data_IF_021605431636
#
_entry.id   IF_021605431636
#
_cell.length_a   1.000
_cell.length_b   1.000
_cell.length_c   1.000
_cell.angle_alpha   90.00
_cell.angle_beta   90.00
_cell.angle_gamma   90.00
#
_symmetry.space_group_name_H-M   'P 1'
#
loop_
_entity.id
_entity.type
_entity.pdbx_description
1 polymer ?
#
# COMPACT_ATOMS: atom_id res chain seq x y z
N UNK A 1 1.02 4.03 -20.87
CA UNK A 1 0.87 4.53 -19.25
C UNK A 1 -0.39 4.84 -18.90
N UNK A 2 -0.82 5.11 -17.48
CA UNK A 2 -2.21 5.36 -17.12
C UNK A 2 -3.52 6.42 -18.31
N UNK A 3 -2.25 7.07 -18.46
CA UNK A 3 -3.22 8.33 -19.27
C UNK A 3 -3.56 7.69 -20.93
N UNK A 4 -2.45 6.89 -21.34
CA UNK A 4 -3.07 5.81 -22.64
C UNK A 4 -4.48 5.13 -22.39
N UNK A 5 -4.41 4.02 -21.42
CA UNK A 5 -5.18 3.54 -20.89
C UNK A 5 -6.84 4.26 -21.06
N UNK A 6 -6.60 5.40 -19.82
CA UNK A 6 -7.86 5.83 -20.28
C UNK A 6 -8.48 6.55 -21.53
N UNK A 7 -7.62 6.99 -22.19
CA UNK A 7 -7.97 7.71 -23.61
C UNK A 7 -8.22 6.55 -24.21
N UNK A 8 -8.13 5.62 -24.34
CA UNK A 8 -8.09 4.06 -25.31
C UNK A 8 -8.98 3.12 -24.34
N UNK A 9 -9.60 3.27 -23.64
CA UNK A 9 -9.90 2.30 -22.91
C UNK A 9 -10.84 1.48 -23.73
N UNK A 10 -11.63 1.78 -24.43
CA UNK A 10 -12.80 1.18 -24.99
C UNK A 10 -12.11 0.18 -26.75
N UNK A 11 -10.85 0.87 -27.00
CA UNK A 11 -9.91 0.26 -28.01
C UNK A 11 -9.03 -1.03 -27.57
N UNK A 12 -8.57 -0.77 -26.09
CA UNK A 12 -8.14 -1.65 -25.47
C UNK A 12 -8.51 -3.09 -24.74
N UNK A 13 -10.21 -2.63 -24.31
CA UNK A 13 -11.18 -4.52 -24.41
C UNK A 13 -11.22 -4.76 -25.16
N UNK A 14 -10.93 -5.96 -25.58
CA UNK A 14 -10.63 -7.39 -26.52
C UNK A 14 -12.26 -7.76 -26.88
N UNK A 15 -12.70 -7.74 -28.21
CA UNK A 15 -13.83 -8.34 -28.45
C UNK A 15 -14.21 -10.27 -28.31
N UNK A 16 -13.09 -10.63 -27.96
CA UNK A 16 -13.48 -11.99 -27.37
C UNK A 16 -14.50 -12.00 -25.95
N UNK A 17 -15.24 -13.02 -26.31
CA UNK A 17 -16.45 -13.08 -25.53
C UNK A 17 -16.06 -13.91 -24.30
N UNK A 18 -15.98 -14.10 -22.68
CA UNK A 18 -15.44 -14.53 -21.59
C UNK A 18 -16.72 -15.16 -21.26
N UNK A 19 -16.52 -16.19 -20.99
CA UNK A 19 -17.46 -16.94 -19.45
C UNK A 19 -17.88 -16.01 -18.35
N UNK A 20 -17.31 -15.57 -18.20
CA UNK A 20 -17.43 -14.91 -16.65
C UNK A 20 -16.29 -13.34 -16.44
N UNK A 21 -16.99 -12.30 -16.62
CA UNK A 21 -16.01 -11.04 -16.02
C UNK A 21 -16.18 -10.23 -15.21
N UNK A 22 -15.13 -9.65 -14.27
CA UNK A 22 -15.28 -8.96 -13.30
C UNK A 22 -14.75 -7.53 -13.09
N UNK A 23 -15.90 -6.84 -13.09
CA UNK A 23 -15.81 -5.00 -13.13
C UNK A 23 -14.50 -4.71 -12.28
N UNK A 24 -13.53 -4.05 -12.54
CA UNK A 24 -12.75 -3.13 -11.78
C UNK A 24 -12.69 -1.95 -12.35
N UNK A 25 -12.02 -1.21 -10.76
CA UNK A 25 -11.26 0.18 -11.13
C UNK A 25 -10.10 0.44 -10.22
N UNK A 26 -9.59 1.14 -10.85
CA UNK A 26 -8.75 1.87 -9.86
C UNK A 26 -8.83 2.92 -8.97
N UNK A 27 -8.45 3.20 -8.02
CA UNK A 27 -8.61 4.28 -7.13
C UNK A 27 -8.84 5.74 -7.63
N UNK A 28 -8.07 5.63 -8.51
CA UNK A 28 -8.85 7.26 -9.46
C UNK A 28 -7.54 8.16 -8.34
N UNK A 29 -6.36 7.96 -7.70
CA UNK A 29 -5.28 8.61 -7.15
C UNK A 29 -5.00 10.18 -8.11
N UNK A 30 -5.21 9.89 -9.49
CA UNK A 30 -4.65 11.00 -10.25
C UNK A 30 -5.70 11.83 -10.78
N UNK A 31 -7.12 11.67 -10.52
CA UNK A 31 -8.45 12.22 -10.65
C UNK A 31 -9.34 11.71 -11.43
N UNK A 32 -8.96 10.38 -12.43
CA UNK A 32 -9.94 9.72 -13.13
C UNK A 32 -9.46 7.92 -12.65
N UNK A 33 -10.66 7.55 -11.99
CA UNK A 33 -10.76 5.85 -12.08
C UNK A 33 -10.80 5.52 -13.39
N UNK A 34 -9.69 4.35 -13.53
CA UNK A 34 -9.87 3.43 -14.82
C UNK A 34 -10.65 2.32 -14.72
N UNK A 35 -11.87 2.19 -15.41
CA UNK A 35 -12.78 1.07 -15.30
C UNK A 35 -12.15 -0.13 -16.58
N UNK A 36 -12.31 -1.08 -16.09
CA UNK A 36 -11.75 -2.31 -16.97
C UNK A 36 -12.29 -3.43 -16.28
N UNK A 37 -12.30 -4.42 -17.61
CA UNK A 37 -12.94 -5.83 -17.19
C UNK A 37 -11.66 -6.64 -17.09
N UNK A 38 -12.03 -7.67 -16.00
CA UNK A 38 -11.27 -8.87 -15.75
C UNK A 38 -11.82 -10.09 -16.34
N UNK A 39 -11.16 -11.19 -17.18
CA UNK A 39 -11.51 -12.55 -17.32
C UNK A 39 -11.23 -13.49 -15.75
N UNK A 40 -11.85 -14.34 -16.32
CA UNK A 40 -11.98 -15.42 -15.10
C UNK A 40 -10.69 -15.80 -14.50
N UNK A 41 -10.05 -16.49 -15.40
CA UNK A 41 -9.22 -16.91 -15.42
C UNK A 41 -7.83 -15.73 -15.30
N UNK A 42 -7.85 -14.61 -14.75
CA UNK A 42 -7.20 -13.68 -14.62
C UNK A 42 -7.58 -12.94 -13.02
N UNK A 43 -8.49 -13.27 -13.04
CA UNK A 43 -8.85 -12.76 -10.95
C UNK A 43 -8.47 -14.34 -10.74
N UNK A 44 -9.35 -15.87 -11.49
CA UNK A 44 -8.68 -16.28 -10.26
C UNK A 44 -7.52 -16.90 -10.11
N UNK A 45 -6.21 -16.35 -11.18
CA UNK A 45 -4.71 -16.86 -11.27
C UNK A 45 -4.10 -15.87 -10.02
N UNK A 46 -5.11 -14.81 -10.05
CA UNK A 46 -4.68 -13.24 -9.20
C UNK A 46 -5.00 -13.76 -7.71
N UNK A 47 -6.08 -14.25 -7.31
CA UNK A 47 -6.62 -14.94 -5.90
C UNK A 47 -5.57 -16.28 -5.97
N UNK A 48 -5.14 -17.30 -6.56
CA UNK A 48 -4.10 -18.23 -6.88
C UNK A 48 -2.72 -17.66 -5.71
N UNK A 49 -2.52 -16.51 -6.46
CA UNK A 49 -1.34 -15.82 -6.24
C UNK A 49 -1.26 -15.26 -4.90
N UNK A 50 -2.02 -14.80 -4.61
CA UNK A 50 -1.96 -13.83 -3.33
C UNK A 50 -2.59 -15.06 -2.06
N UNK A 51 -3.00 -16.44 -1.92
CA UNK A 51 -2.81 -17.19 -1.50
C UNK A 51 -1.85 -18.22 -1.07
N UNK A 52 -1.10 -18.18 -2.72
CA UNK A 52 0.25 -18.74 -2.29
C UNK A 52 1.25 -17.82 -1.18
N UNK A 53 1.48 -16.55 -1.42
CA UNK A 53 1.59 -15.68 -0.34
C UNK A 53 1.44 -15.92 0.80
N UNK A 54 0.22 -15.68 0.77
CA UNK A 54 -0.56 -16.16 2.67
C UNK A 54 0.21 -17.55 3.16
N UNK A 55 -0.26 -18.55 2.33
CA UNK A 55 0.21 -19.92 2.93
C UNK A 55 2.27 -19.55 3.09
N UNK A 56 3.02 -18.92 2.53
CA UNK A 56 3.94 -18.65 3.40
C UNK A 56 4.22 -18.24 4.86
N UNK A 57 2.85 -18.34 5.44
CA UNK A 57 2.91 -17.47 6.78
C UNK A 57 2.10 -18.48 7.37
N UNK A 58 2.41 -19.21 6.84
CA UNK A 58 0.85 -20.58 7.60
C UNK A 58 -0.25 -20.35 7.39
N UNK A 59 -1.26 -19.31 6.72
CA UNK A 59 -2.26 -19.17 6.61
C UNK A 59 -2.52 -19.76 5.68
N UNK A 60 -4.31 -20.38 5.82
CA UNK A 60 -5.03 -20.77 5.19
C UNK A 60 -6.61 -20.49 4.35
N UNK A 61 -7.07 -20.56 3.60
CA UNK A 61 -7.88 -20.18 2.93
C UNK A 61 -9.36 -20.04 3.99
N UNK A 62 -9.48 -21.42 4.80
CA UNK A 62 -10.36 -21.10 5.80
C UNK A 62 -10.15 -20.59 7.25
N UNK A 63 -9.15 -20.19 7.12
CA UNK A 63 -8.86 -19.23 8.50
C UNK A 63 -9.76 -17.77 8.77
N UNK A 64 -9.82 -17.81 9.96
CA UNK A 64 -10.99 -16.83 10.25
C UNK A 64 -10.04 -15.66 10.82
N UNK A 65 -10.29 -14.47 9.65
CA UNK A 65 -9.87 -13.21 9.91
C UNK A 65 -10.23 -11.93 9.74
N UNK A 66 -9.21 -11.59 10.07
CA UNK A 66 -9.63 -9.74 10.08
C UNK A 66 -9.66 -9.09 8.65
N UNK A 67 -10.45 -8.12 8.60
CA UNK A 67 -10.19 -6.86 7.43
C UNK A 67 -10.63 -5.74 7.33
N UNK A 68 -9.93 -4.89 6.92
CA UNK A 68 -9.92 -3.24 6.83
C UNK A 68 -9.65 -3.03 5.31
N UNK A 69 -11.04 -3.12 4.70
CA UNK A 69 -11.27 -2.74 3.26
C UNK A 69 -12.69 -2.70 3.11
N UNK A 70 -13.17 -1.56 2.32
CA UNK A 70 -14.40 -1.47 1.74
C UNK A 70 -14.85 0.36 1.36
N UNK A 71 -15.54 0.12 0.86
CA UNK A 71 -16.55 1.13 0.55
C UNK A 71 -18.26 1.37 1.06
N UNK A 72 -18.34 3.00 1.46
CA UNK A 72 -20.12 2.84 1.81
C UNK A 72 -20.61 1.61 0.49
N UNK A 73 -21.24 0.97 1.36
CA UNK A 73 -21.91 0.44 0.37
C UNK A 73 -23.55 0.29 1.06
N UNK A 74 -24.43 0.56 -0.77
CA UNK A 74 -25.99 0.55 -0.23
C UNK A 74 -26.18 -0.59 1.06
N UNK A 75 -27.70 -0.20 1.04
CA UNK A 75 -27.82 -1.46 2.36
C UNK A 75 -27.99 -2.82 1.84
N UNK A 76 -28.16 -2.82 -0.02
CA UNK A 76 -28.37 -4.01 -0.54
C UNK A 76 -27.10 -4.31 -0.35
N UNK A 77 -25.46 -4.29 -0.89
CA UNK A 77 -24.59 -4.44 -1.39
C UNK A 77 -23.92 -5.10 0.32
N UNK A 78 -24.47 -4.24 1.32
CA UNK A 78 -23.75 -4.30 2.46
C UNK A 78 -24.40 -5.85 2.97
N UNK A 79 -25.52 -6.31 2.58
CA UNK A 79 -26.18 -7.38 3.13
C UNK A 79 -25.51 -8.70 2.23
N UNK A 80 -25.42 -8.64 0.91
CA UNK A 80 -24.46 -9.47 -0.06
C UNK A 80 -22.47 -9.76 0.53
N UNK A 81 -22.52 -8.32 0.82
CA UNK A 81 -20.90 -8.53 1.32
C UNK A 81 -20.62 -9.09 2.88
N UNK A 82 -22.18 -9.36 3.71
CA UNK A 82 -21.96 -9.96 4.88
C UNK A 82 -21.35 -11.42 4.76
N UNK A 83 -22.67 -11.74 3.69
CA UNK A 83 -23.14 -13.18 3.54
C UNK A 83 -21.54 -13.71 2.68
N UNK A 84 -20.83 -12.79 1.89
CA UNK A 84 -19.86 -13.14 1.47
C UNK A 84 -18.67 -13.12 2.33
N UNK A 85 -18.69 -12.44 3.38
CA UNK A 85 -17.81 -12.45 4.15
C UNK A 85 -17.75 -13.48 5.84
N UNK A 86 -19.03 -14.00 5.87
CA UNK A 86 -19.26 -15.44 6.28
C UNK A 86 -18.82 -16.47 5.72
N UNK A 87 -19.35 -16.59 4.44
CA UNK A 87 -18.18 -17.71 3.46
C UNK A 87 -16.75 -18.22 3.62
N UNK A 88 -16.39 -16.39 3.75
CA UNK A 88 -14.73 -16.37 3.62
C UNK A 88 -14.35 -16.63 5.15
N UNK A 89 -15.11 -16.67 6.48
CA UNK A 89 -14.91 -16.51 7.59
C UNK A 89 -14.19 -15.77 8.06
N UNK A 90 -14.71 -14.33 7.80
CA UNK A 90 -13.98 -12.66 7.79
C UNK A 90 -15.31 -12.49 8.62
N UNK A 91 -14.95 -11.45 8.86
CA UNK A 91 -15.38 -9.92 9.88
C UNK A 91 -14.86 -8.74 9.16
N UNK A 92 -15.06 -7.88 9.15
CA UNK A 92 -14.94 -6.66 8.73
C UNK A 92 -15.10 -5.47 9.59
N UNK A 93 -14.28 -3.98 9.25
CA UNK A 93 -14.76 -3.08 9.88
C UNK A 93 -14.30 -2.05 8.46
N UNK A 94 -14.98 -0.64 8.82
CA UNK A 94 -14.99 0.53 7.68
C UNK A 94 -14.97 2.10 8.49
N UNK A 95 -14.34 2.09 9.51
CA UNK A 95 -14.74 2.66 10.25
C UNK A 95 -14.11 3.31 11.66
N UNK A 96 -13.12 4.35 11.28
CA UNK A 96 -12.20 4.71 12.54
C UNK A 96 -12.94 5.07 13.68
N UNK A 97 -13.64 4.79 13.84
CA UNK A 97 -14.97 5.03 15.38
C UNK A 97 -13.76 4.42 16.15
N UNK A 98 -13.26 4.64 17.32
CA UNK A 98 -12.57 4.02 18.30
C UNK A 98 -13.87 2.68 19.03
N UNK A 99 -14.91 2.98 18.65
CA UNK A 99 -15.93 1.80 19.94
C UNK A 99 -16.04 0.63 18.43
N UNK A 100 -15.93 0.94 17.47
CA UNK A 100 -16.11 -0.03 16.43
C UNK A 100 -14.85 -0.83 16.11
N UNK A 101 -13.85 -0.25 16.11
CA UNK A 101 -12.24 -1.01 16.39
C UNK A 101 -12.20 -1.75 17.72
N UNK A 102 -12.52 -1.09 19.40
CA UNK A 102 -12.26 -1.78 20.19
C UNK A 102 -13.67 -3.35 19.98
N UNK A 103 -14.70 -3.02 19.34
CA UNK A 103 -15.70 -4.35 18.96
C UNK A 103 -14.47 -4.70 18.20
N UNK A 104 -14.07 -4.63 17.45
CA UNK A 104 -13.69 -5.53 15.97
C UNK A 104 -12.08 -6.10 17.06
N UNK A 105 -11.71 -5.68 17.86
CA UNK A 105 -10.30 -6.09 18.71
C UNK A 105 -11.00 -7.49 19.16
N UNK A 106 -11.90 -7.52 19.78
CA UNK A 106 -12.25 -8.66 20.21
C UNK A 106 -12.52 -9.64 19.53
N UNK A 107 -12.88 -9.60 18.37
CA UNK A 107 -13.34 -10.44 17.48
C UNK A 107 -11.55 -11.26 16.80
N UNK A 108 -10.61 -10.44 16.67
CA UNK A 108 -9.08 -10.64 16.23
C UNK A 108 -8.79 -11.95 17.15
N UNK A 109 -9.42 -12.36 18.27
CA UNK A 109 -8.55 -13.20 19.67
C UNK A 109 -8.75 -14.96 18.78
N UNK A 110 -9.44 -14.32 18.32
CA UNK A 110 -10.20 -15.97 17.66
C UNK A 110 -9.80 -16.03 16.23
N UNK A 111 -8.72 -14.68 15.49
CA UNK A 111 -8.20 -14.21 14.16
C UNK A 111 -7.16 -15.41 13.79
N UNK A 112 -7.17 -15.92 12.25
CA UNK A 112 -5.40 -16.50 12.20
C UNK A 112 -4.81 -15.39 11.80
N UNK A 113 -5.34 -14.22 10.83
CA UNK A 113 -4.64 -13.11 10.67
C UNK A 113 -5.75 -11.78 10.01
N UNK A 114 -5.14 -11.19 9.96
CA UNK A 114 -5.15 -9.44 9.80
C UNK A 114 -4.91 -9.09 8.38
N UNK A 115 -5.99 -8.18 7.66
CA UNK A 115 -5.03 -7.46 6.64
C UNK A 115 -6.21 -6.70 5.61
N UNK A 116 -5.21 -5.67 5.91
CA UNK A 116 -6.56 -4.23 4.54
C UNK A 116 -5.47 -3.31 4.51
N UNK A 117 -5.83 -1.86 4.89
CA UNK A 117 -5.10 -0.78 4.39
C UNK A 117 -4.33 -0.75 5.70
N UNK A 118 -2.99 -0.49 5.58
CA UNK A 118 -1.86 -0.48 6.05
C UNK A 118 -1.92 0.43 7.20
N UNK A 119 -2.15 1.61 7.15
CA UNK A 119 -2.55 3.11 8.19
C UNK A 119 -3.58 2.61 9.10
N UNK A 120 -4.66 1.44 8.47
CA UNK A 120 -6.04 1.23 9.40
C UNK A 120 -5.28 0.09 10.69
N UNK A 121 -4.36 -0.95 10.05
CA UNK A 121 -3.78 -2.09 10.58
C UNK A 121 -3.12 -1.04 12.06
N UNK A 122 -1.87 -0.13 11.38
CA UNK A 122 -1.64 0.66 12.31
C UNK A 122 -2.22 1.48 13.77
N UNK A 123 -3.76 2.46 13.29
CA UNK A 123 -4.42 2.80 14.32
C UNK A 123 -4.75 1.47 14.89
N UNK A 124 -5.25 0.37 14.62
CA UNK A 124 -5.61 -0.92 15.53
C UNK A 124 -4.69 -1.27 16.25
N UNK A 125 -3.35 -0.97 15.88
CA UNK A 125 -2.31 -1.53 17.25
C UNK A 125 -1.90 -0.68 17.40
N UNK A 126 -2.54 0.61 17.34
CA UNK A 126 -2.09 1.71 18.90
C UNK A 126 -3.37 1.68 20.36
N UNK A 127 -4.29 1.32 19.37
CA UNK A 127 -5.45 0.76 20.47
C UNK A 127 -5.86 -0.30 21.05
N UNK A 128 -4.90 -1.30 20.14
CA UNK A 128 -4.34 -2.80 21.24
C UNK A 128 -3.30 -2.28 22.02
N UNK A 129 -2.27 -1.51 21.90
CA UNK A 129 -0.84 -1.29 22.46
C UNK A 129 -1.92 -0.34 24.27
N UNK A 130 -2.34 0.74 23.43
CA UNK A 130 -2.78 1.97 24.41
C UNK A 130 -3.75 1.16 25.76
N UNK A 131 -4.37 -0.15 24.91
CA UNK A 131 -5.65 -0.85 26.05
C UNK A 131 -4.77 -1.78 26.36
N UNK A 132 -3.41 -2.72 26.49
CA UNK A 132 -2.49 -3.88 26.87
C UNK A 132 -3.27 -4.78 26.84
N UNK A 133 -3.95 -4.94 25.70
CA UNK A 133 -4.58 -5.97 24.99
C UNK A 133 -3.70 -7.23 23.98
N UNK A 134 -2.01 -6.83 24.08
CA UNK A 134 -1.42 -7.63 23.67
C UNK A 134 -1.23 -8.79 24.33
N UNK A 135 -0.76 -9.82 23.80
CA UNK A 135 -0.15 -11.43 23.60
C UNK A 135 -1.71 -12.09 23.62
N UNK A 136 -3.06 -11.43 23.55
CA UNK A 136 -4.52 -12.15 23.56
C UNK A 136 -4.39 -12.78 22.11
N UNK A 137 -3.82 -12.06 20.96
CA UNK A 137 -4.19 -12.79 19.68
C UNK A 137 -2.54 -13.76 19.65
N UNK A 138 -3.37 -14.43 18.34
CA UNK A 138 -2.90 -15.58 17.47
C UNK A 138 -2.41 -15.56 16.43
N UNK A 139 -2.01 -14.38 15.89
CA UNK A 139 -2.09 -14.13 14.30
C UNK A 139 -1.02 -14.78 13.82
N UNK A 140 -0.91 -15.42 12.51
CA UNK A 140 0.10 -15.77 11.79
C UNK A 140 0.49 -14.78 11.17
N UNK A 141 0.04 -13.47 10.41
CA UNK A 141 0.37 -12.87 9.56
C UNK A 141 -0.93 -12.04 9.62
N UNK A 142 0.01 -10.37 9.94
CA UNK A 142 -0.54 -9.25 9.39
C UNK A 142 -0.23 -8.55 8.37
N UNK A 143 -0.89 -8.53 7.60
CA UNK A 143 -0.55 -8.13 5.86
C UNK A 143 -1.20 -6.48 5.47
N UNK A 144 -0.20 -5.57 5.34
CA UNK A 144 -0.42 -4.25 5.00
C UNK A 144 -0.70 -3.90 3.04
N UNK A 145 -1.37 -3.40 2.72
CA UNK A 145 -1.96 -3.35 1.00
C UNK A 145 -1.95 -1.78 0.87
N UNK A 146 -1.82 -1.49 -0.40
CA UNK A 146 -2.18 -0.05 -0.78
C UNK A 146 -1.85 0.99 -0.45
N UNK A 147 -0.90 1.01 0.78
CA UNK A 147 -0.31 2.14 1.19
C UNK A 147 1.23 1.60 1.50
N UNK A 148 2.00 3.05 1.76
CA UNK A 148 3.36 2.23 2.14
C UNK A 148 3.38 1.71 3.67
N UNK A 149 3.78 1.01 3.97
CA UNK A 149 4.46 0.56 5.13
C UNK A 149 5.94 1.36 6.09
N UNK A 150 5.52 1.70 7.14
CA UNK A 150 6.42 2.53 7.91
C UNK A 150 7.12 2.13 8.72
N UNK A 151 8.48 2.23 9.04
CA UNK A 151 9.12 1.37 10.16
C UNK A 151 8.42 1.37 11.35
N UNK A 152 7.96 2.76 11.91
CA UNK A 152 6.94 2.92 12.72
C UNK A 152 5.88 1.87 13.04
N UNK A 153 5.47 1.59 11.68
CA UNK A 153 4.04 0.32 11.79
C UNK A 153 4.65 -0.86 12.18
N UNK A 154 5.67 -1.87 11.61
CA UNK A 154 6.19 -2.73 12.26
C UNK A 154 6.37 -2.99 13.37
N UNK A 155 7.33 -1.68 14.54
CA UNK A 155 7.01 -1.79 15.71
C UNK A 155 6.14 -1.86 16.32
N UNK A 156 5.06 -0.95 15.83
CA UNK A 156 3.58 -0.80 16.74
C UNK A 156 2.79 -2.02 16.68
N UNK A 157 2.80 -2.50 15.13
CA UNK A 157 2.04 -3.84 15.09
C UNK A 157 2.47 -5.46 15.80
N UNK A 158 3.64 -5.35 15.72
CA UNK A 158 4.70 -6.16 16.46
C UNK A 158 4.22 -6.42 18.03
N UNK A 159 4.43 -5.12 18.74
CA UNK A 159 4.20 -5.01 19.87
C UNK A 159 2.76 -5.52 19.83
N UNK A 160 1.79 -5.11 19.21
CA UNK A 160 0.30 -5.22 19.72
C UNK A 160 -0.13 -6.95 19.36
N UNK A 161 0.57 -7.11 18.27
CA UNK A 161 -0.04 -8.52 17.54
C UNK A 161 1.11 -10.03 17.83
N UNK A 162 2.43 -9.67 18.25
CA UNK A 162 3.66 -10.44 18.48
C UNK A 162 4.16 -10.67 16.68
N UNK A 163 3.55 -10.09 15.99
CA UNK A 163 3.86 -10.49 14.79
C UNK A 163 4.35 -8.94 13.29
N UNK A 164 5.46 -8.91 12.91
CA UNK A 164 5.14 -7.76 12.07
C UNK A 164 4.20 -7.25 11.35
N UNK A 165 3.96 -6.37 10.04
CA UNK A 165 3.75 -6.11 9.34
C UNK A 165 4.13 -6.45 8.07
N UNK A 166 3.64 -7.37 6.98
CA UNK A 166 4.07 -7.88 5.63
C UNK A 166 3.56 -7.18 4.63
N UNK A 167 3.93 -6.96 3.38
CA UNK A 167 3.87 -5.86 2.49
C UNK A 167 3.23 -7.39 1.31
N UNK A 168 1.74 -6.40 0.62
CA UNK A 168 1.92 -6.96 -1.38
C UNK A 168 1.94 -5.98 -1.84
N UNK A 169 2.74 -6.08 -2.58
CA UNK A 169 2.69 -4.93 -3.90
C UNK A 169 1.95 -5.59 -5.19
N UNK A 170 1.16 -4.47 -5.55
CA UNK A 170 0.64 -5.10 -6.70
C UNK A 170 -0.48 -3.77 -6.97
N UNK A 171 -1.43 -3.55 -8.22
CA UNK A 171 -2.05 -2.49 -8.87
C UNK A 171 -3.65 -3.22 -9.29
N UNK A 172 -4.67 -2.58 -9.67
CA UNK A 172 -5.56 -3.14 -9.82
C UNK A 172 -5.62 -3.33 -10.91
N UNK A 173 -5.06 -2.82 -12.00
CA UNK A 173 -4.65 -2.99 -13.76
C UNK A 173 -3.99 -4.29 -13.62
N UNK A 174 -2.71 -4.30 -13.06
CA UNK A 174 -1.79 -5.05 -13.02
C UNK A 174 -2.12 -6.67 -12.29
N UNK A 175 -2.63 -6.69 -11.06
CA UNK A 175 -2.92 -7.58 -10.19
C UNK A 175 -1.69 -7.78 -9.13
N UNK A 176 -1.97 -8.60 -8.81
CA UNK A 176 -0.51 -8.99 -7.32
C UNK A 176 0.80 -8.91 -8.15
N UNK A 177 1.66 -8.17 -8.15
CA UNK A 177 3.03 -8.41 -8.71
C UNK A 177 3.92 -8.76 -7.87
N UNK A 178 3.95 -8.56 -6.49
CA UNK A 178 4.94 -9.19 -5.53
C UNK A 178 4.22 -9.18 -4.03
N UNK A 179 4.89 -10.40 -2.77
CA UNK A 179 4.70 -10.66 -2.13
C UNK A 179 5.55 -10.52 -1.03
N UNK A 180 5.22 -10.37 0.06
CA UNK A 180 6.89 -10.49 1.07
C UNK A 180 7.04 -11.63 1.85
N UNK A 181 8.27 -12.63 1.92
CA UNK A 181 7.84 -13.58 2.54
C UNK A 181 8.37 -13.37 4.15
N UNK A 182 8.25 -14.55 4.58
CA UNK A 182 8.41 -14.65 6.19
C UNK A 182 10.01 -14.49 6.32
N UNK A 183 10.85 -14.07 5.30
CA UNK A 183 12.15 -13.29 5.63
C UNK A 183 12.46 -11.54 5.35
N UNK A 184 11.34 -11.67 4.96
CA UNK A 184 10.92 -10.46 4.74
C UNK A 184 11.45 -9.93 3.53
N UNK A 185 11.87 -10.65 2.27
CA UNK A 185 12.12 -10.04 0.63
C UNK A 185 10.54 -10.48 0.08
N UNK A 186 10.43 -9.37 -0.92
CA UNK A 186 9.43 -9.48 -1.98
C UNK A 186 9.65 -10.21 -3.18
N UNK A 187 8.99 -11.39 -3.41
CA UNK A 187 8.98 -11.96 -4.29
C UNK A 187 8.08 -11.64 -5.37
N UNK A 188 8.80 -11.65 -6.41
CA UNK A 188 7.99 -11.17 -7.97
C UNK A 188 6.96 -12.58 -8.29
N UNK A 189 5.82 -12.38 -8.57
CA UNK A 189 4.61 -13.41 -8.88
C UNK A 189 5.26 -13.49 -10.32
N UNK A 190 5.92 -14.37 -10.42
CA UNK A 190 6.30 -14.73 -11.96
C UNK A 190 5.75 -15.33 -12.91
N UNK A 191 4.80 -16.28 -12.06
CA UNK A 191 4.00 -17.19 -12.88
C UNK A 191 2.75 -16.47 -13.85
N UNK A 192 2.74 -14.94 -13.46
CA UNK A 192 1.46 -14.15 -13.95
C UNK A 192 1.89 -13.07 -14.60
N UNK A 193 3.07 -12.28 -14.28
CA UNK A 193 3.64 -10.98 -14.26
C UNK A 193 5.09 -11.37 -14.60
N UNK A 194 5.17 -10.45 -15.85
CA UNK A 194 6.95 -9.99 -15.97
C UNK A 194 7.33 -8.37 -15.72
N UNK A 195 7.87 -8.13 -15.00
CA UNK A 195 8.64 -7.05 -14.49
C UNK A 195 9.74 -6.57 -15.54
N UNK A 196 9.88 -5.32 -15.52
CA UNK A 196 11.10 -4.87 -16.32
C UNK A 196 11.24 -3.58 -15.56
N UNK A 197 12.45 -3.20 -15.81
CA UNK A 197 12.67 -1.80 -15.06
C UNK A 197 13.08 -0.86 -16.50
N UNK A 198 12.61 0.55 -16.53
CA UNK A 198 12.51 1.21 -17.65
C UNK A 198 12.95 2.79 -17.01
N UNK A 199 14.32 3.85 -16.75
CA UNK A 199 14.26 4.71 -16.22
C UNK A 199 14.23 4.94 -14.93
N UNK A 200 14.37 3.53 -14.32
CA UNK A 200 14.17 3.60 -12.57
C UNK A 200 12.08 2.96 -12.42
N UNK A 201 11.30 3.31 -13.59
CA UNK A 201 9.98 2.88 -12.84
C UNK A 201 9.68 1.50 -13.79
N UNK A 202 8.89 0.89 -12.68
CA UNK A 202 8.23 -0.54 -13.00
C UNK A 202 7.35 -0.39 -14.26
N UNK A 203 7.92 -1.40 -15.36
CA UNK A 203 6.66 -1.67 -16.37
C UNK A 203 6.66 -3.23 -15.99
N UNK A 204 4.85 -3.43 -16.53
CA UNK A 204 4.50 -4.47 -16.13
C UNK A 204 3.88 -5.36 -17.40
N UNK A 205 3.78 -6.28 -17.72
CA UNK A 205 2.99 -7.02 -18.21
C UNK A 205 2.20 -8.31 -17.43
N UNK A 206 1.11 -8.14 -17.83
CA UNK A 206 0.32 -9.34 -16.80
C UNK A 206 -0.01 -10.43 -18.12
N UNK A 207 0.19 -11.27 -17.70
CA UNK A 207 0.68 -12.63 -18.86
C UNK A 207 -1.12 -13.42 -19.11
N UNK A 208 -2.04 -12.77 -18.28
CA UNK A 208 -3.54 -13.59 -18.48
C UNK A 208 -4.76 -12.59 -18.36
N UNK A 209 -3.91 -11.39 -18.70
CA UNK A 209 -5.01 -10.05 -18.51
C UNK A 209 -5.60 -10.06 -20.01
N UNK A 210 -6.54 -11.51 -20.68
CA UNK A 210 -6.94 -11.12 -22.12
C UNK A 210 -8.19 -10.47 -22.26
N UNK A 211 -8.76 -10.01 -21.21
CA UNK A 211 -10.01 -8.60 -21.56
C UNK A 211 -9.84 -7.53 -21.53
N UNK A 212 -8.35 -7.59 -21.41
CA UNK A 212 -7.71 -5.73 -21.12
C UNK A 212 -6.72 -5.98 -20.92
N UNK A 213 -5.56 -6.32 -21.83
CA UNK A 213 -4.73 -6.59 -22.27
C UNK A 213 -3.37 -4.89 -21.34
N UNK A 214 -2.95 -5.73 -20.37
CA UNK A 214 -1.67 -4.98 -19.65
C UNK A 214 -0.53 -5.64 -19.71
N UNK A 215 -0.15 -4.56 -21.02
CA UNK A 215 1.02 -5.43 -21.66
C UNK A 215 2.29 -4.02 -21.72
N UNK A 216 3.62 -4.25 -20.84
CA UNK A 216 4.75 -2.96 -21.19
C UNK A 216 4.04 -2.26 -20.55
N UNK A 217 3.48 -2.13 -19.66
CA UNK A 217 2.22 -0.65 -18.73
C UNK A 217 3.48 -0.12 -17.53
N UNK A 218 3.81 0.86 -17.79
CA UNK A 218 4.40 1.68 -16.99
C UNK A 218 3.62 1.96 -15.59
N UNK A 219 3.89 1.50 -14.88
CA UNK A 219 2.79 2.21 -13.65
C UNK A 219 2.92 3.12 -13.15
N UNK A 220 3.98 3.55 -13.13
CA UNK A 220 3.98 4.48 -12.59
C UNK A 220 5.00 4.94 -10.88
N UNK A 221 5.27 3.46 -10.83
CA UNK A 221 6.02 3.56 -9.44
C UNK A 221 7.79 3.30 -9.49
N UNK A 222 8.37 4.02 -8.55
CA UNK A 222 9.92 3.54 -8.90
C UNK A 222 9.99 2.66 -7.85
N UNK A 223 10.88 1.61 -8.45
CA UNK A 223 11.42 0.34 -7.71
C UNK A 223 12.56 0.01 -7.84
N UNK A 224 13.29 -0.93 -6.93
CA UNK A 224 14.68 -1.51 -7.06
C UNK A 224 14.14 -3.09 -7.05
N UNK A 225 15.29 -3.47 -8.05
CA UNK A 225 15.47 -5.11 -8.23
C UNK A 225 16.31 -5.59 -6.99
N UNK A 226 16.53 -6.95 -6.60
CA UNK A 226 17.43 -7.15 -6.37
C UNK A 226 18.72 -7.75 -7.51
N UNK A 227 19.90 -7.89 -7.41
CA UNK A 227 20.83 -8.31 -7.75
C UNK A 227 20.19 -9.90 -8.72
N UNK A 228 20.43 -10.51 -10.03
CA UNK A 228 20.04 -11.20 -10.52
C UNK A 228 20.62 -12.45 -9.67
N UNK A 229 21.52 -12.73 -9.15
CA UNK A 229 21.98 -14.30 -7.96
C UNK A 229 21.54 -13.60 -6.84
N UNK A 230 21.15 -12.48 -6.03
CA UNK A 230 20.43 -12.54 -4.88
C UNK A 230 19.57 -13.82 -4.72
N UNK A 231 19.90 -14.78 -3.40
CA UNK A 231 19.02 -15.92 -3.04
C UNK A 231 18.66 -15.58 -1.98
N UNK A 232 17.16 -15.41 -1.46
CA UNK A 232 16.80 -15.41 -0.44
C UNK A 232 16.41 -16.82 0.56
N UNK A 233 17.01 -16.41 1.49
CA UNK A 233 16.88 -17.64 2.74
C UNK A 233 15.58 -18.20 2.89
N UNK A 234 14.43 -17.90 2.37
CA UNK A 234 13.36 -18.53 2.35
C UNK A 234 13.56 -19.67 1.44
N UNK A 235 14.22 -19.75 0.50
CA UNK A 235 14.59 -20.78 -0.23
C UNK A 235 13.53 -20.59 -1.91
N UNK A 236 13.06 -19.56 -2.35
CA UNK A 236 12.36 -19.27 -3.03
C UNK A 236 13.46 -18.78 -4.20
N UNK A 237 13.07 -19.31 -5.20
CA UNK A 237 14.25 -18.83 -6.23
C UNK A 237 13.69 -17.33 -7.24
N UNK A 238 12.29 -16.66 -6.78
CA UNK A 238 11.76 -15.85 -7.87
C UNK A 238 12.44 -14.21 -7.41
N UNK A 239 12.37 -13.77 -8.22
CA UNK A 239 13.03 -12.58 -7.92
C UNK A 239 12.66 -11.69 -7.30
N UNK A 240 13.53 -10.57 -6.69
CA UNK A 240 13.13 -9.78 -5.50
C UNK A 240 12.62 -8.08 -5.84
N UNK A 241 11.73 -7.94 -5.33
CA UNK A 241 11.79 -6.32 -5.31
C UNK A 241 12.47 -5.63 -4.09
N UNK A 242 13.35 -4.59 -3.98
CA UNK A 242 14.63 -4.71 -2.88
C UNK A 242 13.65 -3.63 -2.22
N UNK A 243 12.99 -2.39 -3.20
CA UNK A 243 12.46 -1.01 -2.34
C UNK A 243 11.29 -0.92 -3.51
N UNK A 244 9.99 -0.38 -2.92
CA UNK A 244 9.64 -0.15 -3.71
C UNK A 244 9.29 1.95 -3.21
N UNK A 245 9.57 2.79 -4.16
CA UNK A 245 10.07 3.87 -3.56
C UNK A 245 8.73 5.03 -4.09
N UNK A 246 8.09 4.69 -4.28
CA UNK A 246 6.60 5.05 -4.78
C UNK A 246 6.55 6.27 -5.95
N UNK A 247 5.37 6.83 -6.18
CA UNK A 247 5.07 7.44 -7.64
C UNK A 247 5.71 8.44 -8.39
N UNK A 248 6.40 8.09 -9.29
CA UNK A 248 6.71 8.48 -10.03
C UNK A 248 6.01 9.42 -10.55
N UNK A 249 6.19 10.75 -10.96
CA UNK A 249 4.93 11.95 -11.48
C UNK A 249 4.30 12.79 -10.57
N UNK A 250 4.34 12.66 -9.23
CA UNK A 250 4.09 13.95 -8.45
C UNK A 250 5.09 14.96 -8.32
N UNK A 251 5.10 16.27 -8.39
CA UNK A 251 6.06 16.62 -8.33
C UNK A 251 5.63 18.12 -6.85
N UNK A 252 6.48 18.01 -6.18
CA UNK A 252 6.45 18.93 -5.15
C UNK A 252 6.95 20.57 -6.30
N UNK A 253 6.02 21.49 -6.32
CA UNK A 253 6.30 22.61 -7.20
C UNK A 253 7.16 24.08 -5.99
N UNK A 254 8.52 24.10 -6.12
CA UNK A 254 9.62 25.25 -6.11
C UNK A 254 9.30 26.53 -6.71
N UNK A 255 10.12 27.61 -5.56
CA UNK A 255 10.04 28.48 -6.62
C UNK A 255 10.64 28.48 -7.81
N UNK A 256 11.80 27.99 -8.02
CA UNK A 256 12.21 28.07 -8.94
C UNK A 256 12.53 26.85 -9.72
N UNK A 257 12.36 25.64 -9.21
CA UNK A 257 12.32 24.44 -10.18
C UNK A 257 11.14 23.41 -9.34
N UNK A 258 11.51 22.54 -10.31
CA UNK A 258 9.98 21.28 -10.02
C UNK A 258 11.19 19.82 -9.06
N UNK A 259 10.39 19.13 -8.46
CA UNK A 259 11.14 18.17 -7.40
C UNK A 259 10.25 16.98 -7.67
N UNK A 260 10.93 15.61 -7.56
CA UNK A 260 9.99 14.25 -7.54
C UNK A 260 9.55 14.35 -5.79
N UNK A 261 8.39 14.03 -5.80
CA UNK A 261 7.79 13.84 -4.40
C UNK A 261 8.78 12.90 -4.05
N UNK A 262 8.88 11.95 -4.75
CA UNK A 262 10.07 10.84 -3.83
C UNK A 262 10.83 11.59 -2.93
N UNK A 263 11.67 12.74 -3.05
CA UNK A 263 12.69 13.62 -1.88
C UNK A 263 12.12 13.44 -0.27
N UNK A 264 10.78 13.37 -0.70
CA UNK A 264 10.23 13.02 1.10
C UNK A 264 10.57 11.87 1.69
N UNK A 265 10.31 11.04 1.10
CA UNK A 265 10.92 9.63 1.61
C UNK A 265 12.60 9.71 2.19
N UNK A 266 13.06 10.00 0.70
CA UNK A 266 14.72 10.33 1.22
C UNK A 266 15.37 11.16 2.04
N UNK A 267 14.38 11.71 2.58
CA UNK A 267 14.67 13.02 3.53
C UNK A 267 14.00 11.75 5.03
N UNK A 268 13.07 11.67 5.48
CA UNK A 268 12.80 10.42 6.06
C UNK A 268 13.29 9.61 6.25
N UNK A 269 13.68 8.91 5.04
CA UNK A 269 14.44 7.61 5.08
C UNK A 269 15.98 7.88 5.85
N UNK A 270 16.52 9.08 5.30
CA UNK A 270 17.87 9.49 6.14
C UNK A 270 17.89 9.86 7.57
N UNK A 271 17.00 10.42 8.07
CA UNK A 271 16.30 10.47 9.54
C UNK A 271 16.49 9.29 10.16
N UNK A 272 15.59 8.33 9.35
CA UNK A 272 15.87 7.10 10.15
C UNK A 272 16.93 6.13 10.53
N UNK A 273 18.00 5.95 9.09
CA UNK A 273 19.10 5.80 8.92
C UNK A 273 20.52 5.91 9.80
N UNK A 274 20.40 7.17 9.99
CA UNK A 274 21.63 7.75 10.19
C UNK A 274 21.51 8.64 11.64
N UNK A 275 20.41 9.47 12.22
CA UNK A 275 19.64 9.65 13.65
C UNK A 275 19.20 8.92 14.18
N UNK A 276 18.21 7.30 13.92
CA UNK A 276 17.00 6.77 14.43
C UNK A 276 16.15 7.38 14.83
N UNK A 277 15.78 8.23 13.99
CA UNK A 277 14.69 9.22 14.00
C UNK A 277 13.42 8.59 12.98
N UNK A 278 12.57 7.66 13.90
CA UNK A 278 11.63 7.54 12.67
C UNK A 278 10.16 8.69 12.96
N UNK A 279 9.46 9.03 11.98
CA UNK A 279 8.72 9.55 11.53
C UNK A 279 7.65 9.47 10.91
N UNK A 280 6.48 9.57 10.99
CA UNK A 280 5.27 9.40 10.29
C UNK A 280 5.07 10.65 9.90
N UNK A 281 4.95 10.75 8.72
CA UNK A 281 4.71 12.05 7.48
C UNK A 281 3.69 12.13 6.51
N UNK A 282 2.75 13.36 6.21
CA UNK A 282 2.33 14.09 5.12
C UNK A 282 2.17 15.04 4.84
N UNK A 283 3.47 15.10 3.43
CA UNK A 283 3.57 16.69 2.99
C UNK A 283 2.27 17.11 2.27
N UNK A 284 1.89 18.45 2.23
CA UNK A 284 0.49 18.81 1.67
C UNK A 284 1.05 20.30 0.96
N UNK A 285 1.18 20.72 -0.44
CA UNK A 285 1.39 21.27 -1.16
C UNK A 285 -0.07 21.92 -1.84
N UNK A 286 -0.33 23.16 -1.56
CA UNK A 286 -1.45 24.19 -2.10
C UNK A 286 -1.08 25.58 -2.96
N UNK A 287 0.56 25.82 -2.63
CA UNK A 287 0.51 26.94 -3.12
C UNK A 287 2.35 26.68 -3.30
N UNK A 288 2.54 27.10 -4.45
CA UNK A 288 4.44 27.01 -5.26
C UNK A 288 5.30 27.63 -4.21
N UNK A 289 5.99 26.39 -4.09
CA UNK A 289 7.55 27.71 -2.92
C UNK A 289 6.87 27.28 -1.69
N UNK A 290 5.23 26.50 -1.16
CA UNK A 290 5.11 26.40 0.10
C UNK A 290 4.80 24.93 0.28
N UNK A 291 5.32 24.35 1.37
CA UNK A 291 4.87 23.26 1.69
C UNK A 291 4.41 22.60 3.51
N UNK A 292 3.12 22.31 3.59
CA UNK A 292 3.06 21.40 5.34
C UNK A 292 3.44 20.46 5.19
N UNK A 293 4.03 19.85 6.22
CA UNK A 293 4.25 18.68 6.79
C UNK A 293 3.59 18.22 7.89
N UNK A 294 2.74 17.41 7.92
CA UNK A 294 2.00 17.15 9.03
C UNK A 294 2.89 15.75 9.52
N UNK A 295 3.33 16.09 11.09
CA UNK A 295 4.28 14.73 11.22
C UNK A 295 2.83 14.35 12.81
N UNK A 296 2.73 12.67 12.72
CA UNK A 296 2.12 12.06 13.65
C UNK A 296 2.99 12.15 15.36
N UNK A 297 4.00 12.29 15.33
CA UNK A 297 4.75 12.55 16.17
C UNK A 297 4.74 13.61 17.04
N UNK A 298 4.92 13.47 18.77
CA UNK A 298 5.27 14.94 19.08
C UNK A 298 6.68 15.61 18.38
N UNK A 299 6.72 16.93 18.84
CA UNK A 299 7.94 17.53 18.80
C UNK A 299 8.17 17.37 20.06
N UNK A 300 9.58 16.27 19.76
CA UNK A 300 10.85 15.91 20.05
C UNK A 300 11.87 16.69 19.77
N UNK A 301 13.12 16.76 20.13
CA UNK A 301 14.35 17.40 19.81
C UNK A 301 15.29 17.47 18.24
N UNK A 302 13.87 16.79 17.21
CA UNK A 302 14.61 16.04 15.93
C UNK A 302 14.17 17.41 14.91
N UNK A 303 13.37 18.43 15.59
CA UNK A 303 13.37 19.61 14.66
C UNK A 303 14.29 20.24 13.89
N UNK A 304 15.53 20.73 14.34
CA UNK A 304 16.62 20.78 13.88
C UNK A 304 17.26 19.95 12.60
N UNK A 305 16.86 18.78 12.69
CA UNK A 305 17.79 17.51 12.22
C UNK A 305 16.62 17.37 10.92
N UNK A 306 15.03 17.43 11.31
CA UNK A 306 14.93 17.15 10.15
C UNK A 306 14.62 18.81 9.09
N UNK A 307 14.92 19.57 9.44
CA UNK A 307 15.30 21.08 9.18
C UNK A 307 16.26 21.01 7.68
N UNK A 308 17.64 20.73 9.09
CA UNK A 308 18.92 20.72 7.97
C UNK A 308 18.58 18.92 6.82
N UNK A 309 17.90 18.52 6.97
CA UNK A 309 18.26 16.91 5.75
C UNK A 309 16.71 17.99 5.12
N UNK A 310 15.66 18.98 5.24
CA UNK A 310 15.14 19.03 4.41
C UNK A 310 15.60 19.94 3.26
N UNK A 311 16.99 20.95 3.86
CA UNK A 311 17.68 21.72 3.74
C UNK A 311 18.69 21.22 2.51
N UNK A 312 19.06 19.75 2.59
CA UNK A 312 20.39 19.23 1.94
C UNK A 312 19.29 19.03 0.34
N UNK A 313 18.18 18.87 0.00
CA UNK A 313 17.06 18.01 -0.64
C UNK A 313 17.11 19.22 -1.57
N UNK A 314 16.21 20.73 -0.85
CA UNK A 314 15.46 21.13 -1.61
C UNK A 314 15.99 23.00 -1.10
N UNK A 315 16.48 22.97 -0.42
CA UNK A 315 17.89 24.86 -0.38
C UNK A 315 16.35 25.31 0.19
N UNK A 316 16.87 27.06 -0.37
CA UNK A 316 15.86 27.91 -0.12
C UNK A 316 14.41 27.57 -1.15
N UNK A 317 14.49 26.91 -1.91
CA UNK A 317 13.29 26.77 -3.04
C UNK A 317 12.12 26.32 -2.47
N UNK A 318 12.04 26.01 -1.14
CA UNK A 318 10.71 25.74 -0.26
C UNK A 318 10.49 26.29 0.79
N UNK A 319 9.74 26.89 1.52
CA UNK A 319 8.93 27.04 2.48
C UNK A 319 8.63 26.03 3.30
N UNK A 320 9.54 25.20 4.35
CA UNK A 320 8.54 24.08 4.90
C UNK A 320 7.56 24.54 6.30
N UNK A 321 6.66 24.33 6.64
CA UNK A 321 5.84 24.70 7.49
C UNK A 321 5.51 23.19 8.14
N UNK A 322 6.22 22.94 9.44
CA UNK A 322 6.29 21.72 10.19
C UNK A 322 5.14 21.59 11.29
N UNK A 323 4.23 20.73 11.45
CA UNK A 323 3.40 20.65 12.35
C UNK A 323 2.99 19.19 13.11
N UNK A 324 3.66 19.37 14.21
CA UNK A 324 3.42 17.73 14.94
C UNK A 324 2.28 17.30 15.60
N UNK A 325 2.04 15.93 15.68
CA UNK A 325 0.97 15.36 16.70
C UNK A 325 -0.35 15.71 15.70
N UNK A 326 0.01 15.34 14.42
CA UNK A 326 -1.48 15.55 13.63
C UNK A 326 -1.64 14.10 13.02
N UNK A 327 -2.85 14.17 12.67
CA UNK A 327 -3.71 13.16 11.86
C UNK A 327 -3.58 13.35 10.82
N UNK A 328 -3.49 12.51 10.08
CA UNK A 328 -3.24 12.20 8.31
C UNK A 328 -4.38 12.99 7.74
N UNK A 329 -4.28 13.47 6.33
CA UNK A 329 -5.69 13.42 5.70
C UNK A 329 -5.66 12.09 4.83
N UNK A 330 -7.20 11.47 5.15
CA UNK A 330 -6.92 10.08 4.45
C UNK A 330 -8.30 10.66 3.24
N UNK A 331 -7.90 10.38 1.97
CA UNK A 331 -8.56 10.11 0.82
C UNK A 331 -9.54 9.08 0.18
N UNK A 332 -10.41 8.65 0.20
CA UNK A 332 -10.66 7.52 -0.06
C UNK A 332 -10.55 6.50 0.52
N UNK A 333 -10.43 6.40 2.14
CA UNK A 333 -9.89 5.07 3.03
C UNK A 333 -8.39 4.92 2.62
N UNK A 334 -7.65 5.76 1.90
CA UNK A 334 -6.28 5.42 1.45
C UNK A 334 -5.52 7.16 1.56
N UNK A 335 -4.28 6.51 3.02
CA UNK A 335 -3.56 7.22 3.04
C UNK A 335 -2.34 7.59 1.72
N UNK A 336 -2.29 9.32 1.48
CA UNK A 336 -1.17 9.35 0.44
C UNK A 336 0.13 10.02 1.50
N UNK A 337 1.57 10.02 1.21
CA UNK A 337 2.44 10.70 1.61
C UNK A 337 2.73 12.33 1.50
N UNK A 338 1.74 12.49 -0.05
CA UNK A 338 1.97 13.10 -0.49
C UNK A 338 0.75 13.72 -1.69
N UNK A 339 0.47 15.14 -0.74
CA UNK A 339 -0.94 15.78 -1.54
C UNK A 339 -0.87 17.16 -2.08
N UNK A 340 -1.40 17.32 -3.50
CA UNK A 340 -0.97 18.51 -3.74
C UNK A 340 -2.21 18.87 -4.52
N UNK A 341 -2.75 20.43 -4.52
CA UNK A 341 -3.71 20.94 -5.51
C UNK A 341 -3.37 21.61 -6.89
N UNK A 342 -2.14 21.96 -6.54
CA UNK A 342 -1.40 22.57 -7.83
C UNK A 342 -1.00 21.25 -9.06
N UNK A 343 -0.99 21.56 -10.11
CA UNK A 343 -0.98 20.96 -11.64
C UNK A 343 0.68 21.27 -11.88
#
# INVERSE_FOLDING_TARGET
DKTELLNNTSSVHTTYSFKKIFHSETSGTTGQPLKFARNEEWDSHNRAAMFRGYSWHGVKLWHKNGYFWGYNFDKSAAVRTKFLDNLQNRFRVFSYNKNEIIKFTKKLEHAQYLHGYSSMIYEVAKIVNKMNLGGKYHLKMVKGTSEKIYESYHNEVAKAFGVKMISEYGAAESGLIAFECEKGNMHINVENIIVEIEDEEIVVTNLLSQSFPIIRYKLGDKVTLSDPNFSCNCGRNHPVIVDVLGRVGKKIIGYQQKYPSLMFYNVFKNLALNNNIVLNYQAVQNEIGKVTLLIEQPENDPSKLLQNELYKYFSDDIDFTVKYEQNFHVKEGKLKDFITSID
#
